data_IF_361330086337
#
_entry.id   IF_361330086337
#
_cell.length_a   1.000
_cell.length_b   1.000
_cell.length_c   1.000
_cell.angle_alpha   90.00
_cell.angle_beta   90.00
_cell.angle_gamma   90.00
#
_symmetry.space_group_name_H-M   'P 1'
#
loop_
_entity.id
_entity.type
_entity.pdbx_description
1 polymer ?
#
# COMPACT_ATOMS: atom_id res chain seq x y z
N UNK A 1 -20.71 -8.67 10.91
CA UNK A 1 -19.34 -8.41 10.74
C UNK A 1 -19.06 -7.14 10.02
N UNK A 2 -20.04 -6.49 9.57
CA UNK A 2 -19.97 -4.94 8.92
C UNK A 2 -20.20 -3.43 9.99
N UNK A 3 -21.27 -4.19 10.84
CA UNK A 3 -21.60 -2.88 11.40
C UNK A 3 -20.59 -2.80 12.99
N UNK A 4 -19.48 -2.91 13.03
CA UNK A 4 -18.56 -2.96 14.02
C UNK A 4 -17.21 -1.89 13.29
N UNK A 5 -17.72 -1.11 12.25
CA UNK A 5 -15.69 -0.84 11.67
C UNK A 5 -16.81 0.80 11.32
N UNK A 6 -15.96 1.81 12.05
CA UNK A 6 -16.09 3.14 12.44
C UNK A 6 -15.94 4.16 11.26
N UNK A 7 -15.00 3.84 10.41
CA UNK A 7 -14.19 4.29 9.23
C UNK A 7 -13.25 3.08 8.62
N UNK A 8 -12.51 3.49 7.34
CA UNK A 8 -11.40 3.17 6.54
C UNK A 8 -10.10 3.83 6.90
N UNK A 9 -9.14 3.39 6.44
CA UNK A 9 -7.78 3.98 6.17
C UNK A 9 -7.12 3.48 5.34
N UNK A 10 -6.76 4.86 3.99
CA UNK A 10 -6.57 4.13 3.08
C UNK A 10 -4.51 4.93 2.90
N UNK A 11 -3.36 4.40 2.73
CA UNK A 11 -2.45 5.14 2.33
C UNK A 11 -1.59 4.89 1.43
N UNK A 12 -2.43 4.35 0.31
CA UNK A 12 -2.08 3.93 -0.99
C UNK A 12 -3.50 3.45 -2.10
N UNK A 13 -3.09 4.09 -3.44
CA UNK A 13 -3.93 3.96 -4.16
C UNK A 13 -4.09 2.35 -4.61
N UNK A 14 -3.15 1.30 -4.63
CA UNK A 14 -2.88 -0.17 -4.71
C UNK A 14 -4.04 -0.75 -3.16
N UNK A 15 -4.34 -0.09 -2.20
CA UNK A 15 -5.42 -0.69 -1.57
C UNK A 15 -6.66 -0.30 -1.86
N UNK A 16 -7.15 0.84 -2.24
CA UNK A 16 -7.98 1.35 -3.24
C UNK A 16 -8.57 0.67 -3.83
N UNK A 17 -7.91 0.23 -4.90
CA UNK A 17 -7.74 -0.19 -6.00
C UNK A 17 -8.50 -2.06 -5.72
N UNK A 18 -7.53 -2.45 -4.79
CA UNK A 18 -7.79 -3.85 -3.95
C UNK A 18 -9.31 -3.77 -3.38
N UNK A 19 -9.56 -2.82 -2.32
CA UNK A 19 -10.97 -2.80 -2.00
C UNK A 19 -11.82 -2.82 -3.39
N UNK A 20 -11.67 -2.13 -4.05
CA UNK A 20 -12.98 -1.98 -5.08
C UNK A 20 -13.29 -2.76 -5.61
N UNK A 21 -12.36 -3.94 -5.84
CA UNK A 21 -12.42 -5.21 -6.78
C UNK A 21 -13.82 -5.97 -5.71
N UNK A 22 -14.10 -5.92 -4.77
CA UNK A 22 -14.58 -6.50 -3.35
C UNK A 22 -15.78 -5.59 -2.91
N UNK A 23 -16.09 -4.12 -3.20
CA UNK A 23 -16.83 -3.78 -2.79
C UNK A 23 -18.06 -3.78 -3.83
N UNK A 24 -18.96 -4.00 -2.95
CA UNK A 24 -20.68 -3.52 -3.36
C UNK A 24 -21.09 -1.88 -3.25
N UNK A 25 -22.57 -1.36 -3.75
CA UNK A 25 -22.71 -0.37 -3.97
C UNK A 25 -23.40 -0.32 -2.10
N UNK A 26 -23.80 -1.46 -1.81
CA UNK A 26 -24.24 -1.21 -0.84
C UNK A 26 -23.08 -0.74 0.64
N UNK A 27 -22.09 -1.87 0.37
CA UNK A 27 -21.22 -1.54 1.37
C UNK A 27 -20.29 -0.18 1.43
N UNK A 28 -20.26 0.48 -0.43
CA UNK A 28 -19.86 1.81 -0.37
C UNK A 28 -20.56 2.62 1.12
N UNK A 29 -22.01 2.50 0.89
CA UNK A 29 -23.18 3.50 1.96
C UNK A 29 -22.88 3.31 3.15
N UNK A 30 -22.32 2.63 3.64
CA UNK A 30 -21.98 1.86 4.94
C UNK A 30 -20.93 2.91 5.88
N UNK A 31 -20.00 2.86 5.06
CA UNK A 31 -18.99 3.65 5.55
C UNK A 31 -18.82 5.54 5.71
N UNK A 32 -18.63 6.01 6.76
CA UNK A 32 -19.11 7.21 7.10
C UNK A 32 -18.00 8.22 7.20
N UNK A 33 -16.61 7.12 7.31
CA UNK A 33 -15.29 8.04 7.66
C UNK A 33 -14.26 7.32 6.54
N UNK A 34 -13.75 7.92 5.99
CA UNK A 34 -12.45 7.33 5.36
C UNK A 34 -11.11 8.26 5.37
N UNK A 35 -10.31 8.15 6.14
CA UNK A 35 -9.13 8.74 6.42
C UNK A 35 -8.02 8.31 5.14
N UNK A 36 -7.42 9.27 4.73
CA UNK A 36 -6.85 8.97 3.51
C UNK A 36 -5.13 9.73 3.45
N UNK A 37 -4.04 8.93 2.93
CA UNK A 37 -3.17 9.66 3.00
C UNK A 37 -2.76 9.80 1.37
N UNK A 38 -2.46 11.20 1.24
CA UNK A 38 -2.16 11.91 -0.46
C UNK A 38 -2.86 12.05 -0.95
N UNK A 39 -2.95 13.14 -1.47
CA UNK A 39 -3.71 13.65 -2.70
C UNK A 39 -4.38 12.31 -3.82
N UNK A 40 -3.47 12.13 -4.21
CA UNK A 40 -3.60 10.83 -5.81
C UNK A 40 -4.37 9.83 -5.09
N UNK A 41 -4.37 9.28 -3.73
CA UNK A 41 -5.11 8.06 -2.83
C UNK A 41 -6.67 9.11 -2.67
N UNK A 42 -6.79 10.05 -2.30
CA UNK A 42 -7.63 10.50 -1.72
C UNK A 42 -9.32 10.46 -3.21
N UNK A 43 -8.39 10.99 -3.95
CA UNK A 43 -8.77 11.14 -5.53
C UNK A 43 -9.58 9.83 -5.86
N UNK A 44 -9.01 8.64 -5.84
CA UNK A 44 -9.45 7.28 -6.14
C UNK A 44 -10.36 7.29 -4.81
N UNK A 45 -10.58 7.43 -3.86
CA UNK A 45 -11.49 7.57 -2.33
C UNK A 45 -12.63 8.41 -3.52
N UNK A 46 -12.63 9.53 -3.29
CA UNK A 46 -13.71 10.01 -4.07
C UNK A 46 -14.40 9.33 -5.00
N UNK A 47 -14.13 8.74 -5.98
CA UNK A 47 -14.50 7.88 -7.48
C UNK A 47 -15.09 6.91 -7.05
N UNK A 48 -14.66 6.35 -5.72
CA UNK A 48 -15.09 4.95 -5.42
C UNK A 48 -16.53 4.72 -4.22
N UNK A 49 -16.19 5.99 -3.46
CA UNK A 49 -17.27 6.12 -2.29
C UNK A 49 -17.98 7.45 -2.61
N UNK A 50 -17.60 8.46 -3.90
CA UNK A 50 -18.47 9.81 -4.16
C UNK A 50 -18.58 10.50 -2.92
N UNK A 51 -20.12 11.22 -2.34
CA UNK A 51 -20.00 12.04 -1.84
C UNK A 51 -20.76 11.78 -0.43
N UNK A 52 -20.94 10.11 -0.50
CA UNK A 52 -21.91 9.73 0.81
C UNK A 52 -20.92 10.13 2.27
N UNK A 53 -19.78 10.34 2.18
CA UNK A 53 -18.59 9.49 3.06
C UNK A 53 -17.77 10.69 3.30
N UNK A 54 -17.18 10.81 4.31
CA UNK A 54 -16.41 12.04 4.91
C UNK A 54 -15.10 11.49 4.30
N UNK A 55 -14.66 12.11 3.69
CA UNK A 55 -12.90 11.96 3.38
C UNK A 55 -12.13 13.09 3.98
N UNK A 56 -11.33 12.58 4.63
CA UNK A 56 -10.28 13.26 5.60
C UNK A 56 -8.80 13.14 4.95
N UNK A 57 -7.98 13.96 6.00
CA UNK A 57 -6.35 13.36 5.92
C UNK A 57 -5.31 13.53 4.49
N UNK A 58 -5.96 13.88 3.43
CA UNK A 58 -4.90 13.85 2.63
C UNK A 58 -3.46 14.80 2.53
N UNK A 59 -4.23 15.24 3.22
CA UNK A 59 -2.87 16.70 3.18
C UNK A 59 -2.18 16.98 4.56
N UNK A 60 -1.87 15.16 5.24
CA UNK A 60 -1.47 15.37 6.46
C UNK A 60 -0.17 15.34 6.11
N UNK A 61 0.67 14.44 5.09
CA UNK A 61 2.17 14.34 4.91
C UNK A 61 2.67 12.99 5.81
N UNK A 62 2.27 12.27 5.96
CA UNK A 62 2.90 11.14 6.36
C UNK A 62 2.19 10.43 6.99
N UNK A 63 2.27 9.14 7.25
CA UNK A 63 1.45 8.35 8.51
C UNK A 63 1.76 8.65 9.38
N UNK A 64 2.21 9.31 10.40
CA UNK A 64 2.38 9.84 11.66
C UNK A 64 1.24 10.83 11.68
N UNK A 65 1.55 11.64 11.14
CA UNK A 65 0.66 12.95 10.77
C UNK A 65 -0.86 12.82 10.44
N UNK A 66 -1.28 11.60 9.96
CA UNK A 66 -2.44 10.72 9.57
C UNK A 66 -3.01 10.10 11.02
N UNK A 67 -2.11 9.51 11.58
CA UNK A 67 -2.90 8.90 12.88
C UNK A 67 -2.95 10.30 14.08
N UNK A 68 -2.16 10.82 14.49
CA UNK A 68 -2.55 12.26 15.13
C UNK A 68 -4.02 12.72 14.46
N UNK A 69 -4.22 13.22 13.10
CA UNK A 69 -5.14 13.60 12.76
C UNK A 69 -6.47 12.65 12.45
N UNK A 70 -6.35 11.27 12.93
CA UNK A 70 -7.61 10.31 13.13
C UNK A 70 -7.81 10.45 14.63
N UNK A 71 -6.80 10.40 15.85
CA UNK A 71 -6.65 10.54 16.86
C UNK A 71 -7.84 11.61 17.19
N UNK A 72 -7.48 12.47 17.30
CA UNK A 72 -8.09 14.25 17.08
C UNK A 72 -9.22 14.11 16.59
N UNK A 73 -9.54 13.05 15.38
CA UNK A 73 -10.99 13.55 14.61
C UNK A 73 -12.04 12.68 15.64
N UNK A 74 -11.08 11.36 16.13
CA UNK A 74 -12.28 10.83 16.71
C UNK A 74 -12.63 10.76 18.66
N UNK A 75 -12.03 11.91 19.01
CA UNK A 75 -11.52 11.93 20.48
C UNK A 75 -13.09 13.07 21.12
N UNK A 76 -13.93 12.75 20.37
CA UNK A 76 -15.18 13.11 20.53
C UNK A 76 -16.80 11.94 20.43
N UNK A 77 -15.89 11.03 19.86
CA UNK A 77 -16.99 10.12 19.93
C UNK A 77 -16.70 9.32 21.23
N UNK A 78 -18.36 8.91 21.64
CA UNK A 78 -18.67 7.76 22.58
C UNK A 78 -17.99 6.80 23.00
N UNK A 79 -17.28 5.87 23.49
CA UNK A 79 -16.92 4.60 23.10
C UNK A 79 -15.45 4.11 22.07
N UNK A 80 -15.34 2.95 22.29
CA UNK A 80 -14.35 2.43 21.73
C UNK A 80 -14.59 2.51 19.94
N UNK A 81 -13.36 2.91 19.12
CA UNK A 81 -13.19 3.21 17.69
C UNK A 81 -12.83 2.12 16.87
N UNK A 82 -13.39 1.41 15.81
CA UNK A 82 -12.94 -0.12 15.60
C UNK A 82 -12.50 0.89 14.14
N UNK A 83 -11.13 0.94 13.46
CA UNK A 83 -11.03 1.10 12.43
C UNK A 83 -10.16 0.15 11.52
N UNK A 84 -10.50 0.16 10.44
CA UNK A 84 -10.36 -0.76 9.15
C UNK A 84 -8.77 -0.44 8.28
N UNK A 85 -7.89 -1.67 8.39
CA UNK A 85 -7.09 -0.25 7.16
C UNK A 85 -6.21 -1.77 6.38
N UNK A 86 -6.84 -1.59 5.36
CA UNK A 86 -6.26 -2.09 4.05
C UNK A 86 -4.80 -1.79 3.43
N UNK A 87 -4.01 -2.89 3.99
CA UNK A 87 -2.68 -2.75 3.69
C UNK A 87 -1.63 -3.30 2.54
N UNK A 88 -0.84 -2.76 2.61
CA UNK A 88 0.37 -3.67 1.72
C UNK A 88 0.86 -5.25 3.14
N UNK A 89 1.13 -5.81 2.21
CA UNK A 89 2.37 -6.86 2.88
C UNK A 89 3.59 -6.27 3.50
N UNK A 90 3.73 -5.58 3.03
CA UNK A 90 5.00 -4.76 2.97
C UNK A 90 4.70 -3.15 3.25
N UNK A 91 4.72 -2.39 4.91
CA UNK A 91 4.63 -1.41 5.21
C UNK A 91 5.39 -0.72 5.87
N UNK A 92 5.50 0.37 5.68
CA UNK A 92 5.94 1.10 7.35
C UNK A 92 4.63 1.26 8.29
N UNK A 93 5.43 0.77 9.82
CA UNK A 93 4.60 0.77 10.63
C UNK A 93 3.85 1.79 11.51
N UNK A 94 4.74 2.83 10.87
CA UNK A 94 4.26 3.81 11.81
C UNK A 94 2.82 4.44 12.61
N UNK A 95 1.95 4.30 11.08
CA UNK A 95 0.43 4.57 11.61
C UNK A 95 0.06 3.84 12.72
N UNK A 96 -0.15 2.55 12.05
CA UNK A 96 -0.54 1.27 13.00
C UNK A 96 0.29 1.36 14.64
N UNK A 97 1.64 1.57 14.59
CA UNK A 97 2.27 2.09 16.15
C UNK A 97 1.47 3.23 16.78
N UNK A 98 1.67 3.89 16.21
CA UNK A 98 0.76 5.22 16.70
C UNK A 98 -1.03 5.55 17.32
N UNK A 99 -1.69 4.44 16.69
CA UNK A 99 -3.01 4.16 16.74
C UNK A 99 -2.90 3.55 17.91
N UNK A 100 -2.04 2.37 18.05
CA UNK A 100 -2.21 1.36 18.50
C UNK A 100 -2.28 1.70 20.20
N UNK A 101 -1.51 2.87 20.42
CA UNK A 101 -1.08 3.34 21.73
C UNK A 101 -2.66 4.20 22.32
N UNK A 102 -3.46 4.78 21.51
CA UNK A 102 -4.61 5.09 22.05
C UNK A 102 -5.36 3.61 22.32
N UNK A 103 -6.44 3.45 23.80
CA UNK A 103 -6.78 2.65 24.00
C UNK A 103 -8.26 2.61 24.04
N UNK A 104 -9.13 3.62 22.91
CA UNK A 104 -10.33 3.43 22.45
C UNK A 104 -10.38 3.33 21.14
N UNK A 105 -8.87 3.26 20.52
CA UNK A 105 -8.73 2.85 18.76
C UNK A 105 -8.47 1.36 19.09
N UNK A 106 -9.57 0.49 18.23
CA UNK A 106 -9.35 -0.93 17.79
C UNK A 106 -8.96 -0.52 16.41
N UNK A 107 -7.68 -1.05 16.10
CA UNK A 107 -7.19 -1.46 14.36
C UNK A 107 -6.95 -2.63 13.60
N UNK A 108 -7.96 -2.60 13.23
CA UNK A 108 -7.66 -4.08 12.13
C UNK A 108 -7.02 -4.13 11.11
N UNK A 109 -5.78 -4.61 10.92
CA UNK A 109 -4.79 -4.48 9.70
C UNK A 109 -5.10 -5.65 8.84
N UNK A 110 -5.67 -5.23 7.61
CA UNK A 110 -6.10 -6.77 6.17
C UNK A 110 -4.88 -5.87 5.32
N UNK A 111 -4.27 -7.32 4.71
CA UNK A 111 -3.48 -7.37 4.02
C UNK A 111 -4.00 -7.27 2.55
N UNK A 112 -4.33 -6.40 1.84
CA UNK A 112 -4.83 -6.82 0.53
C UNK A 112 -4.11 -6.23 -0.75
N UNK A 113 -2.80 -6.62 -0.87
CA UNK A 113 -2.13 -6.47 -2.01
C UNK A 113 -0.07 -6.96 -1.30
N UNK A 114 0.27 -7.25 -2.53
CA UNK A 114 1.88 -7.79 -2.23
C UNK A 114 2.43 -6.84 -3.69
N UNK A 115 3.90 -6.14 -3.04
CA UNK A 115 4.65 -6.07 -4.15
C UNK A 115 5.47 -7.63 -4.49
N UNK A 116 5.16 -8.20 -5.47
CA UNK A 116 5.83 -9.57 -6.21
C UNK A 116 6.43 -9.36 -7.23
N UNK A 117 7.83 -9.54 -7.49
CA UNK A 117 8.81 -9.77 -9.01
C UNK A 117 7.82 -10.25 -10.09
N UNK A 118 7.83 -9.61 -11.03
CA UNK A 118 7.72 -10.13 -12.37
C UNK A 118 7.25 -11.42 -12.73
N UNK A 119 6.66 -12.13 -12.92
CA UNK A 119 6.45 -13.63 -13.21
C UNK A 119 7.30 -14.05 -14.73
N UNK A 120 6.94 -12.68 -15.28
CA UNK A 120 8.24 -12.95 -16.51
C UNK A 120 9.67 -12.23 -16.31
N UNK A 121 10.01 -12.09 -15.35
CA UNK A 121 11.21 -11.31 -15.36
C UNK A 121 12.19 -12.15 -15.85
N UNK A 122 12.40 -13.66 -15.13
CA UNK A 122 14.14 -14.18 -15.81
C UNK A 122 13.33 -14.58 -17.46
N UNK A 123 12.54 -15.04 -17.56
CA UNK A 123 12.18 -14.91 -19.75
C UNK A 123 12.64 -13.71 -20.08
N UNK A 124 12.46 -12.03 -19.57
CA UNK A 124 12.44 -10.85 -20.49
C UNK A 124 14.20 -10.68 -20.54
N UNK A 125 14.31 -11.15 -18.67
CA UNK A 125 15.99 -11.08 -18.39
C UNK A 125 16.91 -12.16 -19.66
N UNK A 126 16.79 -13.07 -19.74
CA UNK A 126 17.63 -14.01 -20.72
C UNK A 126 17.09 -13.69 -22.23
N UNK A 127 16.14 -13.05 -22.74
CA UNK A 127 15.86 -12.84 -23.95
C UNK A 127 16.35 -11.48 -23.90
N UNK A 128 16.56 -10.38 -23.09
CA UNK A 128 17.41 -9.28 -23.60
C UNK A 128 18.68 -9.55 -23.60
N UNK A 129 19.32 -10.58 -22.34
CA UNK A 129 20.88 -10.97 -22.28
C UNK A 129 21.07 -11.94 -23.90
N UNK A 130 20.32 -12.74 -24.25
CA UNK A 130 20.59 -13.54 -25.81
C UNK A 130 20.63 -12.58 -26.88
N UNK A 131 19.78 -11.66 -27.07
CA UNK A 131 19.43 -10.83 -28.43
C UNK A 131 20.11 -9.12 -28.16
N UNK A 132 20.58 -8.83 -26.93
CA UNK A 132 21.13 -7.00 -26.72
C UNK A 132 22.49 -7.61 -26.14
N UNK A 133 22.92 -8.89 -25.30
CA UNK A 133 24.22 -9.08 -24.95
C UNK A 133 24.21 -8.31 -23.57
N UNK A 134 25.63 -8.53 -23.02
CA UNK A 134 25.41 -7.74 -21.61
C UNK A 134 24.65 -6.36 -21.86
N UNK A 135 24.68 -5.87 -20.81
CA UNK A 135 24.46 -4.68 -20.79
C UNK A 135 25.74 -3.62 -19.80
N UNK A 136 26.89 -2.67 -20.15
CA UNK A 136 27.37 -2.00 -19.67
C UNK A 136 27.15 -1.76 -18.07
N UNK A 137 26.18 -0.78 -17.89
CA UNK A 137 25.24 -0.15 -16.81
C UNK A 137 23.83 -0.93 -16.99
N UNK A 138 23.55 -0.61 -15.32
CA UNK A 138 22.39 -1.37 -14.77
C UNK A 138 21.89 -0.03 -14.48
N UNK A 139 20.59 0.12 -14.46
CA UNK A 139 20.13 1.48 -13.41
C UNK A 139 18.88 0.17 -12.62
N UNK A 140 19.00 0.97 -11.40
CA UNK A 140 17.84 0.37 -10.50
C UNK A 140 16.89 1.13 -9.52
N UNK A 141 15.92 0.97 -9.46
CA UNK A 141 14.73 2.67 -9.02
C UNK A 141 14.62 2.09 -7.47
N UNK A 142 14.84 0.91 -7.13
CA UNK A 142 14.41 0.45 -5.87
C UNK A 142 15.78 -0.78 -5.12
N UNK A 143 16.00 -0.88 -3.86
CA UNK A 143 16.24 -2.19 -3.30
C UNK A 143 15.54 -3.05 -3.47
N UNK A 144 14.14 -3.49 -3.82
CA UNK A 144 13.38 -4.58 -4.43
C UNK A 144 14.19 -4.83 -5.83
N UNK A 145 14.23 -3.93 -6.56
CA UNK A 145 13.92 -4.22 -7.87
C UNK A 145 15.67 -4.98 -8.70
N UNK A 146 16.27 -4.03 -7.44
CA UNK A 146 17.80 -4.90 -7.42
C UNK A 146 17.76 -6.25 -6.88
N UNK A 147 17.48 -6.81 -6.03
CA UNK A 147 16.91 -7.99 -5.36
C UNK A 147 16.27 -8.87 -6.65
N UNK A 148 15.43 -8.61 -7.15
CA UNK A 148 14.05 -9.16 -7.67
C UNK A 148 15.70 -9.36 -9.38
N UNK A 149 16.12 -8.71 -9.61
CA UNK A 149 17.00 -8.91 -11.04
C UNK A 149 18.19 -10.08 -10.85
N UNK A 150 19.03 -9.75 -9.37
CA UNK A 150 19.93 -10.21 -9.02
C UNK A 150 19.31 -12.01 -8.97
N UNK A 151 18.41 -12.38 -8.13
CA UNK A 151 17.94 -13.53 -8.26
C UNK A 151 17.14 -14.21 -9.23
N UNK A 152 16.81 -13.55 -10.52
CA UNK A 152 16.61 -13.26 -11.64
C UNK A 152 17.57 -14.52 -12.61
N UNK A 153 18.31 -13.27 -12.13
CA UNK A 153 20.43 -13.59 -13.23
C UNK A 153 20.61 -14.99 -12.47
N UNK A 154 20.60 -15.30 -11.60
CA UNK A 154 21.14 -16.71 -10.77
C UNK A 154 20.39 -17.38 -11.18
N UNK A 155 19.04 -17.36 -11.04
CA UNK A 155 18.04 -18.57 -11.82
C UNK A 155 18.19 -18.93 -13.44
N UNK A 156 18.43 -17.89 -14.05
CA UNK A 156 19.01 -18.11 -15.49
C UNK A 156 20.92 -18.41 -15.89
N UNK A 157 21.12 -18.93 -14.78
CA UNK A 157 22.72 -19.13 -14.72
C UNK A 157 23.85 -17.95 -15.13
N UNK A 158 22.87 -16.29 -15.50
CA UNK A 158 24.00 -15.34 -15.28
C UNK A 158 24.39 -14.81 -14.38
N UNK A 159 25.73 -14.52 -13.82
CA UNK A 159 26.35 -14.06 -12.78
C UNK A 159 26.58 -12.41 -13.36
N UNK A 160 25.46 -11.32 -12.41
CA UNK A 160 25.51 -10.08 -12.44
C UNK A 160 26.50 -9.63 -12.08
N UNK A 161 27.36 -10.39 -11.14
CA UNK A 161 28.41 -9.48 -10.06
C UNK A 161 29.84 -9.87 -10.51
N UNK A 162 30.28 -10.83 -11.72
CA UNK A 162 31.24 -10.80 -12.34
C UNK A 162 31.96 -10.01 -13.26
N UNK A 163 32.78 -9.03 -12.95
CA UNK A 163 33.14 -7.72 -13.70
C UNK A 163 34.31 -9.06 -13.86
N UNK A 164 33.92 -9.33 -15.46
CA UNK A 164 35.33 -9.91 -16.18
C UNK A 164 35.40 -8.58 -17.26
N UNK A 165 36.45 -7.84 -16.14
CA UNK A 165 37.45 -6.50 -17.00
C UNK A 165 37.81 -7.35 -18.16
N UNK A 166 37.42 -7.09 -19.55
CA UNK A 166 37.68 -7.02 -20.99
C UNK A 166 39.12 -6.48 -20.52
#
# INVERSE_FOLDING_TARGET
MADEYHGLIFTSKRAVEAVQQVLTDDDRKRWQRVYVEGPATSTLVKELFGSTVNISGAETGGGESLADFIIKDVHNIDGNINLLFPCAQARLDILPKRLSNEQAIHLDEIIVYETIPSDSLDQELQEYLTTQGTPDVLGFFSPSGFDSVLKASQRIGFDLTNNNSI
#
